data_IF_903770276448
#
_entry.id   IF_903770276448
#
_cell.length_a   1.000
_cell.length_b   1.000
_cell.length_c   1.000
_cell.angle_alpha   90.00
_cell.angle_beta   90.00
_cell.angle_gamma   90.00
#
_symmetry.space_group_name_H-M   'P 1'
#
loop_
_entity.id
_entity.type
_entity.pdbx_description
1 polymer ?
#
# COMPACT_ATOMS: atom_id res chain seq x y z
N UNK A 1 -20.26 18.87 -3.39
CA UNK A 1 -19.20 18.08 -3.69
C UNK A 1 -18.84 16.88 -3.33
N UNK A 2 -19.53 15.45 -3.86
CA UNK A 2 -18.94 14.66 -3.49
C UNK A 2 -17.18 13.88 -3.71
N UNK A 3 -16.55 14.38 -2.31
CA UNK A 3 -15.49 13.98 -2.98
C UNK A 3 -15.13 12.85 -3.11
N UNK A 4 -14.36 12.15 -4.32
CA UNK A 4 -14.27 10.99 -4.84
C UNK A 4 -13.59 10.37 -3.74
N UNK A 5 -13.77 9.32 -2.97
CA UNK A 5 -13.21 8.32 -1.63
C UNK A 5 -12.36 8.10 -3.24
N UNK A 6 -10.97 8.44 -2.56
CA UNK A 6 -9.98 7.91 -3.18
C UNK A 6 -9.72 6.67 -2.66
N UNK A 7 -9.63 5.31 -2.68
CA UNK A 7 -9.56 4.33 -2.21
C UNK A 7 -8.31 3.87 -2.20
N UNK A 8 -7.83 3.38 -1.40
CA UNK A 8 -6.11 2.74 -0.84
C UNK A 8 -5.79 2.19 -2.05
N UNK A 9 -4.59 2.52 -2.61
CA UNK A 9 -4.08 1.42 -3.45
C UNK A 9 -4.04 0.31 -3.06
N UNK A 10 -4.72 -1.14 -4.38
CA UNK A 10 -5.21 -2.41 -4.35
C UNK A 10 -4.31 -3.69 -3.42
N UNK A 11 -3.00 -2.62 -3.20
CA UNK A 11 -1.63 -2.86 -2.55
C UNK A 11 -1.58 -3.37 -1.37
N UNK A 12 -1.97 -1.99 -0.73
CA UNK A 12 -2.63 -1.95 0.80
C UNK A 12 -3.66 -2.37 1.02
N UNK A 13 -4.50 -2.78 0.47
CA UNK A 13 -6.20 -3.57 0.80
C UNK A 13 -5.32 -5.27 0.68
N UNK A 14 -4.86 -5.86 0.07
CA UNK A 14 -3.86 -7.14 -0.11
C UNK A 14 -2.95 -6.88 1.88
N UNK A 15 -2.02 -6.24 1.86
CA UNK A 15 -1.08 -5.95 2.98
C UNK A 15 -1.96 -5.72 3.83
N UNK A 16 -3.21 -4.90 4.32
CA UNK A 16 -4.02 -4.68 5.38
C UNK A 16 -4.76 -6.32 5.57
N UNK A 17 -5.19 -6.99 4.43
CA UNK A 17 -6.05 -8.39 4.89
C UNK A 17 -4.98 -9.39 5.44
N UNK A 18 -3.68 -9.39 5.53
CA UNK A 18 -2.77 -10.18 5.70
C UNK A 18 -2.71 -9.92 7.36
N UNK A 19 -3.00 -8.32 7.61
CA UNK A 19 -3.01 -8.02 9.49
C UNK A 19 -4.07 -8.44 9.74
N UNK A 20 -5.30 -8.64 9.50
CA UNK A 20 -6.36 -8.94 9.31
C UNK A 20 -7.41 -7.91 9.28
N UNK A 21 -7.19 -6.63 8.65
CA UNK A 21 -7.91 -5.48 8.53
C UNK A 21 -8.83 -6.02 7.11
N UNK A 22 -10.13 -5.41 7.63
CA UNK A 22 -11.10 -5.22 6.08
C UNK A 22 -10.69 -3.93 5.45
N UNK A 23 -11.69 -3.85 4.13
CA UNK A 23 -11.26 -3.23 3.36
C UNK A 23 -11.66 -1.83 3.64
N UNK A 24 -12.87 -1.83 4.92
CA UNK A 24 -13.61 -0.47 5.20
C UNK A 24 -12.29 -0.01 6.27
N UNK A 25 -11.54 -0.31 7.05
CA UNK A 25 -10.55 -0.46 7.94
C UNK A 25 -9.41 0.11 6.98
N UNK A 26 -8.84 -0.65 5.84
CA UNK A 26 -7.71 0.27 5.29
C UNK A 26 -7.94 1.04 4.75
N UNK A 27 -9.19 1.37 4.03
CA UNK A 27 -9.78 2.90 3.58
C UNK A 27 -9.97 3.83 4.33
N UNK A 28 -10.28 3.15 5.92
CA UNK A 28 -10.14 4.32 7.14
C UNK A 28 -8.35 4.87 7.64
N UNK A 29 -7.58 3.79 7.71
CA UNK A 29 -6.35 3.79 7.46
C UNK A 29 -5.52 4.88 6.63
N UNK A 30 -5.76 4.53 5.38
CA UNK A 30 -5.50 5.40 4.28
C UNK A 30 -6.15 7.31 4.31
N UNK A 31 -7.10 7.22 4.80
CA UNK A 31 -7.65 8.61 5.04
C UNK A 31 -6.55 9.02 5.90
N UNK A 32 -6.34 8.92 6.86
CA UNK A 32 -5.80 8.95 8.47
C UNK A 32 -3.82 9.30 7.73
N UNK A 33 -3.51 8.51 6.88
CA UNK A 33 -2.49 8.14 6.79
C UNK A 33 -2.18 9.86 5.32
N UNK A 34 -3.29 10.23 4.88
CA UNK A 34 -2.67 11.36 3.57
C UNK A 34 -3.23 12.46 4.89
N UNK A 35 -4.29 12.81 6.02
CA UNK A 35 -4.03 13.54 6.60
C UNK A 35 -2.89 14.01 7.56
N UNK A 36 -2.54 12.98 7.87
CA UNK A 36 -1.00 13.24 8.65
C UNK A 36 0.27 13.76 7.80
N UNK A 37 0.00 12.89 6.53
CA UNK A 37 1.16 13.50 5.20
C UNK A 37 0.69 15.13 4.95
N UNK A 38 -0.59 15.40 4.98
CA UNK A 38 -1.22 17.02 4.90
C UNK A 38 -0.78 17.97 5.89
N UNK A 39 -0.91 17.35 7.29
CA UNK A 39 0.37 17.79 8.16
C UNK A 39 1.13 18.16 8.71
N UNK A 40 1.79 17.52 7.82
CA UNK A 40 3.67 17.57 8.08
C UNK A 40 3.84 18.00 6.96
N UNK A 41 3.52 18.39 6.07
CA UNK A 41 3.78 18.67 4.47
C UNK A 41 3.35 20.38 4.37
N UNK A 42 2.22 20.41 4.47
CA UNK A 42 1.14 21.47 4.01
C UNK A 42 0.48 21.57 2.87
N UNK A 43 0.88 20.61 2.04
CA UNK A 43 0.45 20.30 0.48
C UNK A 43 0.50 18.81 0.01
N UNK A 44 -0.71 18.56 -0.79
CA UNK A 44 -0.89 17.68 -1.33
C UNK A 44 0.00 16.88 -2.47
N UNK A 45 0.70 18.72 -2.76
CA UNK A 45 1.30 18.68 -4.25
C UNK A 45 2.77 18.81 -3.82
N UNK A 46 3.19 18.11 -2.41
CA UNK A 46 4.50 18.41 -2.30
C UNK A 46 5.30 17.19 -2.67
N UNK A 47 6.17 17.04 -3.17
CA UNK A 47 7.12 15.81 -3.58
C UNK A 47 7.11 14.56 -2.79
N UNK A 48 6.95 14.66 -1.55
CA UNK A 48 6.91 13.76 -0.63
C UNK A 48 5.62 12.58 -0.14
N UNK A 49 4.45 13.92 -0.31
CA UNK A 49 3.17 13.69 0.05
C UNK A 49 2.46 12.17 -0.43
N UNK A 50 2.76 11.70 -1.19
CA UNK A 50 2.60 10.10 -1.40
C UNK A 50 3.63 9.09 -0.97
N UNK A 51 4.91 9.35 -0.59
CA UNK A 51 5.89 8.72 0.37
C UNK A 51 5.53 8.83 1.69
N UNK A 52 5.35 9.55 2.71
CA UNK A 52 4.55 9.84 3.50
C UNK A 52 3.55 9.16 4.19
N UNK A 53 2.73 9.48 2.88
CA UNK A 53 1.55 8.70 3.06
C UNK A 53 1.55 7.47 3.03
N UNK A 54 2.28 6.64 2.24
CA UNK A 54 2.67 5.48 2.24
C UNK A 54 3.33 4.98 3.24
N UNK A 55 4.28 5.27 3.78
CA UNK A 55 5.28 5.44 5.30
C UNK A 55 4.12 5.14 6.13
N UNK A 56 3.80 6.11 6.58
CA UNK A 56 2.28 6.05 7.54
C UNK A 56 1.33 4.88 7.67
N UNK A 57 1.43 4.90 6.37
CA UNK A 57 -0.19 3.56 6.17
C UNK A 57 0.34 1.77 6.04
N UNK A 58 1.90 2.09 6.39
CA UNK A 58 2.62 1.11 6.27
C UNK A 58 2.73 0.60 8.10
N UNK A 59 3.19 1.23 8.46
CA UNK A 59 3.55 1.52 9.78
C UNK A 59 2.08 1.15 10.35
N UNK A 60 0.97 2.32 10.09
CA UNK A 60 -0.19 1.58 11.06
C UNK A 60 -1.14 0.09 10.50
N UNK A 61 -0.34 -0.42 9.20
CA UNK A 61 -1.04 -2.07 9.04
C UNK A 61 0.11 -2.79 9.95
N UNK A 62 1.89 -2.30 10.09
CA UNK A 62 2.07 -3.12 11.64
C UNK A 62 1.93 -2.96 12.40
N UNK A 63 1.40 -1.62 13.17
CA UNK A 63 1.05 -1.74 14.46
C UNK A 63 -0.53 -2.60 14.21
N UNK A 64 -1.18 -2.64 13.43
CA UNK A 64 -2.60 -3.73 13.48
C UNK A 64 -2.05 -5.26 13.64
N UNK A 65 -1.22 -5.86 13.00
CA UNK A 65 -0.68 -6.96 12.72
C UNK A 65 0.14 -7.42 13.63
N UNK A 66 0.45 -6.48 14.86
CA UNK A 66 0.95 -6.81 16.06
C UNK A 66 0.54 -6.50 17.46
N UNK A 67 -0.69 -6.11 16.77
CA UNK A 67 -1.33 -6.18 18.00
C UNK A 67 -2.19 -7.08 18.91
N UNK A 68 -2.03 -7.33 20.15
CA UNK A 68 -2.10 -8.45 20.88
C UNK A 68 -1.24 -9.60 20.67
N UNK A 69 -0.46 -9.59 20.24
CA UNK A 69 0.87 -10.60 19.77
C UNK A 69 1.74 -10.50 20.87
N UNK A 70 2.32 -11.26 21.32
CA UNK A 70 3.15 -12.06 22.78
C UNK A 70 5.06 -11.25 21.80
N UNK A 71 5.58 -10.35 22.43
CA UNK A 71 6.16 -9.26 22.28
C UNK A 71 7.76 -10.18 21.54
N UNK A 72 7.40 -11.46 22.30
CA UNK A 72 8.50 -12.44 21.41
C UNK A 72 8.52 -13.24 20.15
N UNK A 73 7.25 -13.06 19.79
CA UNK A 73 6.59 -13.28 18.08
C UNK A 73 6.47 -12.57 17.16
N UNK A 74 6.24 -11.16 17.93
CA UNK A 74 6.44 -9.84 16.94
C UNK A 74 7.68 -9.85 15.67
N UNK A 75 8.77 -10.17 16.27
CA UNK A 75 9.59 -10.30 15.45
C UNK A 75 8.77 -11.23 13.95
N UNK A 76 8.54 -12.24 14.50
CA UNK A 76 7.88 -13.50 12.91
C UNK A 76 7.32 -13.03 12.53
N UNK A 77 5.82 -12.21 12.81
CA UNK A 77 4.82 -11.65 12.57
C UNK A 77 5.13 -10.66 11.32
N UNK A 78 6.55 -9.66 11.60
CA UNK A 78 6.91 -8.73 11.15
C UNK A 78 7.69 -9.31 9.82
N UNK A 79 8.51 -10.40 10.24
CA UNK A 79 9.32 -10.66 9.04
C UNK A 79 8.19 -11.29 7.88
N UNK A 80 7.46 -12.23 8.29
CA UNK A 80 6.47 -12.55 7.45
C UNK A 80 5.60 -11.02 6.67
N UNK A 81 5.34 -10.21 7.28
CA UNK A 81 4.66 -9.27 6.99
C UNK A 81 5.56 -8.44 5.66
N UNK A 82 6.32 -8.26 6.02
CA UNK A 82 7.71 -7.67 5.05
C UNK A 82 7.92 -8.61 3.89
N UNK A 83 7.84 -9.89 3.91
CA UNK A 83 8.44 -10.87 2.52
C UNK A 83 6.91 -10.73 1.25
N UNK A 84 5.69 -11.02 2.38
CA UNK A 84 4.52 -10.06 2.03
C UNK A 84 4.27 -8.78 1.39
N UNK A 85 4.87 -7.62 1.66
CA UNK A 85 4.94 -6.82 1.10
C UNK A 85 6.05 -6.52 -0.01
N UNK A 86 7.13 -7.43 -0.13
CA UNK A 86 8.43 -7.57 -1.12
C UNK A 86 7.62 -8.32 -2.44
N UNK A 87 6.54 -9.47 -1.82
CA UNK A 87 6.05 -10.02 -2.93
C UNK A 87 4.83 -9.22 -3.67
N UNK A 88 4.34 -8.45 -3.30
CA UNK A 88 3.71 -7.32 -3.62
C UNK A 88 3.93 -6.39 -4.76
N UNK A 89 4.99 -5.84 -4.25
CA UNK A 89 5.87 -5.00 -4.81
C UNK A 89 6.52 -5.38 -6.30
N UNK A 90 7.15 -6.57 -6.00
CA UNK A 90 7.61 -7.24 -7.47
C UNK A 90 6.64 -7.74 -8.34
N UNK A 91 5.42 -8.10 -7.81
CA UNK A 91 4.51 -8.44 -8.76
C UNK A 91 4.04 -7.00 -9.37
N UNK A 92 4.08 -5.83 -8.48
CA UNK A 92 3.82 -4.18 -9.32
C UNK A 92 5.13 -4.38 -10.36
N UNK A 93 5.86 -4.71 -9.96
CA UNK A 93 7.26 -4.04 -10.82
C UNK A 93 6.98 -5.38 -12.06
N UNK A 94 6.32 -6.29 -11.98
CA UNK A 94 6.20 -7.30 -13.35
C UNK A 94 5.10 -6.96 -14.07
N UNK A 95 4.19 -6.56 -13.46
CA UNK A 95 3.00 -5.90 -14.19
C UNK A 95 3.10 -4.73 -14.65
N UNK A 96 4.06 -3.70 -13.85
CA UNK A 96 3.98 -2.46 -14.98
C UNK A 96 5.51 -2.23 -15.73
N UNK A 97 6.07 -3.47 -16.18
CA UNK A 97 6.88 -3.89 -17.00
C UNK A 97 5.95 -4.38 -18.02
N UNK A 98 5.52 -5.47 -17.97
CA UNK A 98 4.71 -6.45 -18.78
C UNK A 98 3.59 -5.23 -19.53
N UNK A 99 2.62 -4.34 -18.91
CA UNK A 99 2.01 -3.33 -19.73
C UNK A 99 2.92 -2.26 -20.77
N UNK A 100 3.92 -1.45 -19.79
CA UNK A 100 4.37 -1.26 -21.15
C UNK A 100 5.21 -1.84 -22.13
N UNK A 101 5.68 -3.02 -21.86
CA UNK A 101 5.80 -4.13 -23.21
C UNK A 101 4.58 -4.31 -23.95
N UNK A 102 3.20 -4.52 -23.32
CA UNK A 102 2.37 -4.60 -24.05
C UNK A 102 1.71 -3.49 -25.15
N UNK A 103 1.65 -1.82 -24.08
CA UNK A 103 1.74 -0.76 -24.98
C UNK A 103 2.21 -0.01 -25.77
N UNK A 104 3.61 -0.74 -25.66
CA UNK A 104 5.50 0.43 -26.26
C UNK A 104 5.88 -0.93 -27.21
N UNK A 105 5.37 -2.32 -27.56
CA UNK A 105 6.10 -3.16 -28.29
C UNK A 105 5.07 -3.32 -29.54
N UNK A 106 5.56 -2.89 -30.71
CA UNK A 106 4.96 -3.27 -31.78
C UNK A 106 3.87 -4.91 -32.33
N UNK A 107 2.53 -4.83 -31.68
CA UNK A 107 2.27 -6.60 -31.85
C UNK A 107 2.19 -7.23 -33.18
N UNK A 108 3.48 -8.10 -33.03
CA UNK A 108 3.23 -8.65 -34.30
C UNK A 108 1.61 -9.18 -34.48
N UNK A 109 0.71 -8.61 -35.27
CA UNK A 109 -0.46 -9.25 -35.85
C UNK A 109 0.51 -10.42 -36.44
N UNK A 110 -0.09 -11.72 -36.24
CA UNK A 110 0.23 -12.52 -37.31
C UNK A 110 -0.42 -12.42 -38.91
N UNK A 111 -0.17 -12.43 -39.58
CA UNK A 111 -0.26 -12.82 -40.96
C UNK A 111 0.56 -14.06 -41.33
#
# INVERSE_FOLDING_TARGET
MRGKVMYAPDELHILGASAGLDDDEVTTLWQKARQYALDELGSASHPKYDHETHRLMLRLIEDAATEGIPPDLVPWVMFDFHIGALYVDARRGIKTVGGYIKEHLPGKHSG
#
